data_IF_117153480884
#
_entry.id   IF_117153480884
#
_cell.length_a   1.000
_cell.length_b   1.000
_cell.length_c   1.000
_cell.angle_alpha   90.00
_cell.angle_beta   90.00
_cell.angle_gamma   90.00
#
_symmetry.space_group_name_H-M   'P 1'
#
loop_
_entity.id
_entity.type
_entity.pdbx_description
1 polymer ?
#
# COMPACT_ATOMS: atom_id res chain seq x y z
N UNK A 1 33.89 10.22 -4.51
CA UNK A 1 32.58 9.11 -5.84
C UNK A 1 33.65 8.33 -6.56
N UNK A 2 33.15 6.92 -6.41
CA UNK A 2 33.93 6.28 -7.97
C UNK A 2 33.01 6.71 -9.26
N UNK A 3 33.69 7.26 -10.38
CA UNK A 3 33.13 7.56 -11.52
C UNK A 3 32.61 6.42 -12.38
N UNK A 4 33.34 5.27 -12.11
CA UNK A 4 32.96 4.08 -12.52
C UNK A 4 31.53 3.13 -12.10
N UNK A 5 31.21 3.77 -11.10
CA UNK A 5 30.09 3.26 -9.89
C UNK A 5 28.32 3.96 -11.20
N UNK A 6 29.01 5.02 -11.34
CA UNK A 6 28.05 5.91 -11.98
C UNK A 6 27.49 5.60 -13.59
N UNK A 7 28.16 5.11 -14.29
CA UNK A 7 28.19 4.48 -15.82
C UNK A 7 27.66 3.32 -15.82
N UNK A 8 27.87 2.47 -14.76
CA UNK A 8 27.35 1.32 -15.01
C UNK A 8 26.03 1.37 -14.13
N UNK A 9 25.65 2.03 -13.13
CA UNK A 9 24.45 2.44 -12.95
C UNK A 9 23.20 2.62 -13.87
N UNK A 10 23.68 3.57 -14.96
CA UNK A 10 22.89 4.19 -15.84
C UNK A 10 22.85 3.75 -16.48
N UNK A 11 23.67 2.73 -16.99
CA UNK A 11 23.65 1.93 -18.15
C UNK A 11 22.72 0.86 -17.46
N UNK A 12 22.28 0.20 -16.53
CA UNK A 12 21.46 -0.58 -16.11
C UNK A 12 19.83 0.33 -16.33
N UNK A 13 19.59 1.55 -15.68
CA UNK A 13 18.62 2.25 -15.79
C UNK A 13 17.67 1.66 -17.07
N UNK A 14 18.94 2.18 -18.33
CA UNK A 14 18.28 2.58 -19.88
C UNK A 14 17.47 0.65 -19.56
N UNK A 15 17.73 -0.29 -19.11
CA UNK A 15 17.58 -1.76 -19.60
C UNK A 15 16.60 -1.72 -18.71
N UNK A 16 16.50 -1.18 -17.47
CA UNK A 16 15.49 -1.35 -16.36
C UNK A 16 13.68 -0.60 -16.84
N UNK A 17 14.26 1.10 -17.66
CA UNK A 17 13.38 1.56 -18.43
C UNK A 17 12.59 0.53 -19.66
N UNK A 18 13.38 -0.03 -20.10
CA UNK A 18 12.49 -0.76 -21.41
C UNK A 18 11.73 -2.23 -20.72
N UNK A 19 12.25 -2.85 -19.47
CA UNK A 19 11.55 -3.65 -19.00
C UNK A 19 10.32 -3.54 -18.33
N UNK A 20 10.26 -1.59 -17.61
CA UNK A 20 8.96 -1.37 -17.32
C UNK A 20 8.19 -0.61 -18.41
N UNK A 21 8.51 0.11 -19.81
CA UNK A 21 8.30 0.03 -21.00
C UNK A 21 7.16 -1.75 -21.15
N UNK A 22 7.93 -2.82 -21.35
CA UNK A 22 7.23 -3.84 -21.88
C UNK A 22 6.46 -3.95 -20.74
N UNK A 23 6.78 -4.14 -19.56
CA UNK A 23 5.33 -4.18 -18.47
C UNK A 23 4.37 -3.44 -18.45
N UNK A 24 4.57 -2.20 -19.10
CA UNK A 24 3.23 -1.23 -19.11
C UNK A 24 2.92 -1.24 -20.56
N UNK A 25 3.17 -1.92 -21.12
CA UNK A 25 2.65 -2.95 -22.74
C UNK A 25 2.01 -4.13 -22.21
N UNK A 26 2.01 -4.61 -21.54
CA UNK A 26 1.67 -5.86 -21.29
C UNK A 26 0.23 -5.29 -20.44
N UNK A 27 0.32 -4.55 -19.13
CA UNK A 27 -0.58 -3.87 -18.69
C UNK A 27 -2.01 -3.25 -19.31
N UNK A 28 -1.29 -2.84 -20.47
CA UNK A 28 -2.32 -1.80 -21.75
C UNK A 28 -3.03 -3.09 -22.43
N UNK A 29 -2.16 -4.22 -22.91
CA UNK A 29 -2.91 -5.03 -23.66
C UNK A 29 -3.99 -6.18 -22.40
N UNK A 30 -4.00 -5.99 -21.20
CA UNK A 30 -4.84 -6.49 -20.20
C UNK A 30 -5.98 -6.07 -19.99
N UNK A 31 -5.60 -4.64 -19.83
CA UNK A 31 -6.88 -3.52 -19.91
C UNK A 31 -7.97 -3.73 -21.53
N UNK A 32 -7.37 -4.04 -22.14
CA UNK A 32 -8.48 -4.13 -23.27
C UNK A 32 -9.10 -5.48 -23.18
N UNK A 33 -10.35 -5.19 -23.19
CA UNK A 33 -11.93 -5.97 -23.16
C UNK A 33 -11.98 -6.68 -24.22
N UNK A 34 -10.90 -6.79 -25.71
CA UNK A 34 -11.25 -7.41 -26.69
C UNK A 34 -9.62 -8.65 -27.29
N UNK A 35 -9.38 -8.79 -25.89
CA UNK A 35 -8.25 -9.17 -25.30
C UNK A 35 -8.37 -11.07 -25.35
N UNK A 36 -8.54 -11.88 -26.58
CA UNK A 36 -8.99 -13.31 -26.31
C UNK A 36 -7.39 -13.93 -25.34
N UNK A 37 -6.45 -13.25 -25.40
CA UNK A 37 -5.00 -14.14 -24.48
C UNK A 37 -4.69 -13.67 -23.06
N UNK A 38 -5.88 -13.51 -22.23
CA UNK A 38 -5.65 -12.53 -20.98
C UNK A 38 -4.92 -13.67 -20.19
N UNK A 39 -4.92 -14.85 -20.66
CA UNK A 39 -4.28 -15.47 -19.20
C UNK A 39 -2.83 -15.65 -19.65
N UNK A 40 -2.43 -15.77 -21.43
CA UNK A 40 -1.17 -16.05 -20.97
C UNK A 40 -0.56 -14.40 -21.14
N UNK A 41 -1.45 -13.53 -21.06
CA UNK A 41 -0.36 -12.16 -21.05
C UNK A 41 -0.34 -11.83 -19.37
N UNK A 42 -1.14 -12.66 -18.87
CA UNK A 42 -1.40 -12.54 -17.35
C UNK A 42 0.37 -13.12 -16.46
N UNK A 43 0.43 -14.35 -16.67
CA UNK A 43 1.58 -14.92 -16.64
C UNK A 43 2.95 -14.63 -17.46
N UNK A 44 2.36 -13.87 -18.28
CA UNK A 44 3.71 -13.40 -18.80
C UNK A 44 3.98 -12.27 -17.77
N UNK A 45 3.09 -11.03 -17.64
CA UNK A 45 3.56 -10.12 -16.55
C UNK A 45 3.63 -10.73 -15.38
N UNK A 46 3.64 -11.75 -14.70
CA UNK A 46 3.65 -12.02 -13.21
C UNK A 46 5.50 -12.68 -13.38
N UNK A 47 5.85 -13.36 -14.33
CA UNK A 47 6.81 -13.60 -14.48
C UNK A 47 7.96 -12.27 -14.40
N UNK A 48 7.98 -11.23 -14.98
CA UNK A 48 8.06 -10.09 -15.47
C UNK A 48 8.19 -9.41 -13.77
N UNK A 49 7.02 -9.48 -13.36
CA UNK A 49 7.19 -8.54 -12.41
C UNK A 49 7.95 -9.68 -10.98
N UNK A 50 7.94 -10.73 -11.12
CA UNK A 50 8.42 -11.38 -10.12
C UNK A 50 10.09 -10.96 -10.00
N UNK A 51 10.85 -10.85 -11.73
CA UNK A 51 11.78 -10.63 -11.52
C UNK A 51 12.40 -9.20 -11.30
N UNK A 52 11.46 -8.31 -11.77
CA UNK A 52 11.73 -7.08 -11.03
C UNK A 52 11.75 -6.79 -9.45
N UNK A 53 10.79 -7.76 -8.83
CA UNK A 53 10.58 -7.81 -7.26
C UNK A 53 12.25 -7.92 -7.13
N UNK A 54 12.90 -9.10 -7.72
CA UNK A 54 14.30 -9.42 -7.16
C UNK A 54 14.53 -8.72 -7.51
N UNK A 55 14.72 -7.99 -8.50
CA UNK A 55 15.38 -6.78 -8.81
C UNK A 55 15.80 -5.71 -8.14
N UNK A 56 14.69 -5.08 -7.27
CA UNK A 56 14.41 -4.54 -6.31
C UNK A 56 14.80 -4.33 -5.38
N UNK A 57 14.87 -5.79 -4.45
CA UNK A 57 15.81 -6.22 -3.62
C UNK A 57 17.26 -5.94 -3.65
N UNK A 58 17.25 -6.01 -4.91
CA UNK A 58 19.31 -6.03 -4.63
C UNK A 58 19.96 -4.92 -5.13
N UNK A 59 18.92 -3.62 -6.23
CA UNK A 59 19.37 -2.91 -6.63
C UNK A 59 18.91 -1.41 -6.06
N UNK A 60 19.24 -0.55 -5.31
CA UNK A 60 18.80 0.52 -5.58
C UNK A 60 18.79 1.56 -6.48
N UNK A 61 17.50 1.40 -7.15
CA UNK A 61 16.62 2.41 -8.36
C UNK A 61 16.80 3.81 -7.97
N UNK A 62 16.93 4.54 -9.11
CA UNK A 62 17.16 6.63 -8.90
C UNK A 62 15.26 6.40 -8.47
N UNK A 63 15.19 7.64 -7.92
CA UNK A 63 13.43 7.96 -7.42
C UNK A 63 12.65 7.70 -8.87
N UNK A 64 12.86 8.27 -9.90
CA UNK A 64 12.56 8.41 -11.04
C UNK A 64 11.75 6.96 -11.72
N UNK A 65 13.17 6.03 -11.25
CA UNK A 65 12.68 4.85 -11.98
C UNK A 65 11.95 4.20 -11.21
N UNK A 66 11.92 4.61 -9.21
CA UNK A 66 11.19 4.05 -8.65
C UNK A 66 9.28 4.87 -8.85
N UNK A 67 9.64 6.23 -9.38
CA UNK A 67 8.04 6.28 -9.64
C UNK A 67 7.50 5.86 -10.50
N UNK A 68 8.40 5.46 -12.07
CA UNK A 68 7.42 4.83 -12.93
C UNK A 68 7.37 3.13 -12.28
N UNK A 69 7.65 2.64 -11.64
CA UNK A 69 7.30 1.52 -10.96
C UNK A 69 5.92 1.62 -10.59
N UNK A 70 5.99 2.62 -9.24
CA UNK A 70 4.75 3.08 -8.46
C UNK A 70 3.30 3.08 -9.28
N UNK A 71 3.80 3.85 -10.21
CA UNK A 71 2.89 4.28 -11.28
C UNK A 71 1.31 2.89 -11.98
N UNK A 72 2.62 1.59 -12.26
CA UNK A 72 1.59 0.43 -13.07
C UNK A 72 1.71 -0.08 -11.66
N UNK A 73 2.07 0.15 -10.50
CA UNK A 73 1.63 -1.34 -9.36
C UNK A 73 1.30 -0.89 -8.54
N UNK A 74 0.84 0.00 -8.58
CA UNK A 74 -0.28 0.89 -7.35
C UNK A 74 -1.96 0.14 -8.00
N UNK A 75 -2.15 0.58 -9.33
CA UNK A 75 -3.22 0.05 -9.84
C UNK A 75 -3.46 -1.30 -10.01
N UNK A 76 -2.23 -2.25 -10.45
CA UNK A 76 -2.23 -3.76 -10.27
C UNK A 76 -2.65 -4.03 -8.92
N UNK A 77 -2.36 -3.92 -7.43
CA UNK A 77 -2.33 -4.37 -6.59
C UNK A 77 -3.62 -4.12 -5.89
N UNK A 78 -4.60 -2.84 -6.59
CA UNK A 78 -5.49 -2.46 -5.60
C UNK A 78 -6.68 -3.12 -6.39
N UNK A 79 -6.84 -3.03 -8.15
CA UNK A 79 -7.99 -3.48 -9.39
C UNK A 79 -8.02 -5.16 -9.38
N UNK A 80 -9.38 -5.49 -8.43
CA UNK A 80 -10.15 -7.09 -8.63
C UNK A 80 -10.08 -7.24 -9.59
N UNK A 81 -10.17 -7.01 -11.29
CA UNK A 81 -9.96 -7.47 -12.24
C UNK A 81 -8.82 -8.50 -12.57
N UNK A 82 -7.91 -8.07 -12.07
CA UNK A 82 -5.88 -8.74 -12.36
C UNK A 82 -6.25 -10.11 -11.65
N UNK A 83 -5.50 -11.17 -11.83
CA UNK A 83 -5.12 -12.08 -11.03
C UNK A 83 -4.52 -12.10 -9.27
N UNK A 84 -5.06 -12.58 -8.71
CA UNK A 84 -4.85 -12.69 -7.37
C UNK A 84 -3.33 -12.50 -7.05
N UNK A 85 -2.95 -13.33 -8.01
CA UNK A 85 -1.08 -13.63 -7.54
C UNK A 85 -0.47 -12.36 -8.23
N UNK A 86 -1.10 -11.27 -9.63
CA UNK A 86 -0.80 -10.48 -9.96
C UNK A 86 -0.71 -9.13 -8.86
N UNK A 87 -1.52 -8.86 -8.43
CA UNK A 87 -1.68 -8.16 -6.91
C UNK A 87 -1.34 -8.14 -5.80
N UNK A 88 -0.79 -9.59 -5.38
CA UNK A 88 -0.09 -10.07 -4.42
C UNK A 88 1.32 -9.86 -4.70
N UNK A 89 1.91 -9.41 -5.81
CA UNK A 89 2.80 -9.62 -6.18
C UNK A 89 3.04 -8.01 -6.07
N UNK A 90 2.33 -7.21 -6.65
CA UNK A 90 2.47 -5.51 -7.04
C UNK A 90 2.37 -5.29 -5.56
N UNK A 91 1.70 -5.93 -4.58
CA UNK A 91 1.76 -5.31 -3.43
C UNK A 91 3.22 -5.64 -2.31
N UNK A 92 3.60 -6.49 -2.79
CA UNK A 92 5.15 -7.06 -2.57
C UNK A 92 5.86 -5.82 -3.16
N UNK A 93 5.83 -5.76 -4.66
CA UNK A 93 6.53 -4.54 -5.30
C UNK A 93 6.55 -3.62 -4.51
N UNK A 94 5.48 -2.73 -4.13
CA UNK A 94 5.20 -1.13 -3.31
C UNK A 94 5.89 -1.53 -1.90
N UNK A 95 5.31 -2.32 -1.25
CA UNK A 95 6.05 -2.63 0.04
C UNK A 95 7.71 -2.84 -0.04
N UNK A 96 8.02 -3.41 -0.57
CA UNK A 96 9.56 -3.42 -0.94
C UNK A 96 10.54 -2.30 -1.32
N UNK A 97 9.75 -1.30 -1.92
CA UNK A 97 9.71 -0.02 -2.31
C UNK A 97 9.78 1.29 -0.79
N UNK A 98 8.91 0.74 -0.07
CA UNK A 98 8.52 1.49 1.00
C UNK A 98 9.27 1.05 1.62
N UNK A 99 9.95 -0.03 1.77
CA UNK A 99 11.00 -0.75 3.06
C UNK A 99 12.45 0.15 2.38
N UNK A 100 12.73 0.22 1.38
CA UNK A 100 13.77 0.67 0.76
C UNK A 100 13.91 2.16 0.69
N UNK A 101 12.83 2.96 0.98
CA UNK A 101 12.65 4.34 0.27
C UNK A 101 11.95 5.38 1.57
N UNK A 102 12.27 5.49 2.29
CA UNK A 102 11.91 6.45 3.63
C UNK A 102 11.03 7.64 3.11
N UNK A 103 12.42 8.19 2.42
CA UNK A 103 11.95 9.81 1.73
C UNK A 103 10.31 9.36 0.86
N UNK A 104 10.52 8.21 0.63
CA UNK A 104 9.22 7.92 -0.95
C UNK A 104 7.94 7.98 -0.11
N UNK A 105 7.63 7.36 1.04
CA UNK A 105 6.82 6.92 2.05
C UNK A 105 5.49 7.50 1.93
N UNK A 106 5.37 8.73 2.45
CA UNK A 106 4.14 10.06 2.38
C UNK A 106 3.84 10.15 0.91
N UNK A 107 4.82 10.05 -0.12
CA UNK A 107 4.39 9.93 -1.49
C UNK A 107 3.47 8.72 -1.86
N UNK A 108 4.04 7.62 -1.45
CA UNK A 108 3.57 6.32 -1.82
C UNK A 108 2.20 6.01 -1.27
N UNK A 109 1.93 6.59 0.05
CA UNK A 109 0.43 6.54 0.86
C UNK A 109 -0.46 7.78 -0.54
N UNK A 110 -0.19 9.16 -0.40
CA UNK A 110 -1.22 10.13 -1.73
C UNK A 110 -1.30 9.35 -2.56
N UNK A 111 0.28 8.20 -3.39
CA UNK A 111 -0.60 7.87 -4.58
C UNK A 111 -1.51 6.93 -4.69
N UNK A 112 -1.48 6.55 -3.64
CA UNK A 112 -2.81 5.12 -3.77
C UNK A 112 -3.82 5.98 -3.12
N UNK A 113 -4.09 6.78 -2.62
CA UNK A 113 -5.44 7.56 -2.43
C UNK A 113 -5.76 8.46 -3.86
N UNK A 114 -4.92 9.09 -4.46
CA UNK A 114 -5.02 9.66 -5.70
C UNK A 114 -5.64 8.45 -6.89
N UNK A 115 -5.04 7.46 -6.77
CA UNK A 115 -5.56 6.47 -7.59
C UNK A 115 -6.78 6.15 -6.98
N UNK A 116 -7.22 6.03 -6.20
CA UNK A 116 -8.68 5.38 -5.08
C UNK A 116 -9.34 6.58 -5.54
N UNK A 117 -9.00 8.14 -5.64
CA UNK A 117 -9.96 8.88 -6.11
C UNK A 117 -10.19 8.49 -7.33
N UNK A 118 -9.39 9.00 -8.47
CA UNK A 118 -9.29 9.07 -9.66
C UNK A 118 -10.59 7.80 -9.98
N UNK A 119 -10.51 6.61 -9.55
CA UNK A 119 -11.32 4.94 -10.22
C UNK A 119 -12.74 5.51 -9.70
N UNK A 120 -12.69 6.00 -8.79
CA UNK A 120 -14.36 6.63 -7.92
C UNK A 120 -14.95 7.12 -8.47
N UNK A 121 -13.89 8.33 -9.34
CA UNK A 121 -14.62 9.39 -10.56
C UNK A 121 -15.12 8.64 -11.34
N UNK A 122 -14.11 8.07 -11.75
CA UNK A 122 -14.62 7.08 -13.11
C UNK A 122 -15.51 6.56 -13.54
N UNK A 123 -17.10 6.82 -12.38
CA UNK A 123 -18.52 5.95 -12.43
C UNK A 123 -18.62 4.59 -12.96
N UNK A 124 -17.10 3.62 -13.83
CA UNK A 124 -17.55 2.45 -14.30
C UNK A 124 -16.74 1.66 -13.31
N UNK A 125 -15.98 1.98 -12.63
CA UNK A 125 -15.41 0.69 -11.89
C UNK A 125 -15.43 1.00 -10.52
N UNK A 126 -16.29 0.98 -10.11
CA UNK A 126 -16.84 0.78 -7.93
C UNK A 126 -16.54 -0.66 -8.10
N UNK A 127 -16.98 -1.63 -8.68
CA UNK A 127 -16.46 -2.86 -8.82
C UNK A 127 -15.28 -3.11 -8.35
N UNK A 128 -14.36 -2.46 -8.16
CA UNK A 128 -12.87 -2.43 -8.28
C UNK A 128 -12.05 -2.72 -6.75
N UNK A 129 -13.05 -2.60 -5.85
CA UNK A 129 -12.42 -2.92 -4.80
C UNK A 129 -12.91 -3.73 -3.91
N UNK A 130 -14.29 -4.26 -4.29
CA UNK A 130 -15.52 -4.86 -3.02
C UNK A 130 -14.90 -6.21 -3.09
N UNK A 131 -15.03 -6.95 -2.09
CA UNK A 131 -15.18 -8.59 -2.00
C UNK A 131 -16.82 -8.43 -1.89
N UNK A 132 -17.11 -9.87 -2.74
CA UNK A 132 -18.44 -9.99 -3.13
C UNK A 132 -18.70 -10.71 -1.22
N UNK A 133 -20.30 -10.41 -0.65
CA UNK A 133 -20.17 -10.32 0.32
C UNK A 133 -20.26 -11.95 0.50
N UNK A 134 -20.70 -13.30 -0.28
CA UNK A 134 -20.91 -14.79 -0.09
C UNK A 134 -19.62 -15.77 0.22
N UNK A 135 -18.80 -15.16 0.80
CA UNK A 135 -17.73 -15.67 1.45
C UNK A 135 -17.26 -15.54 3.06
N UNK A 136 -18.80 -16.10 3.61
CA UNK A 136 -18.68 -16.43 4.34
C UNK A 136 -17.48 -16.96 5.83
N UNK A 137 -17.09 -18.13 5.05
CA UNK A 137 -16.96 -19.50 5.85
C UNK A 137 -14.37 -18.82 5.89
N UNK A 138 -14.39 -18.32 5.46
CA UNK A 138 -13.13 -17.54 5.37
C UNK A 138 -13.15 -16.18 4.96
N UNK A 139 -12.51 -15.46 5.81
CA UNK A 139 -12.14 -13.82 5.85
C UNK A 139 -10.96 -13.17 4.64
N UNK A 140 -11.73 -13.29 3.08
CA UNK A 140 -10.80 -12.57 2.30
C UNK A 140 -10.50 -11.12 2.64
N UNK A 141 -9.30 -10.47 2.31
CA UNK A 141 -9.17 -9.21 2.97
C UNK A 141 -9.39 -8.13 1.53
N UNK A 142 -10.36 -7.07 1.47
CA UNK A 142 -9.55 -6.11 0.59
C UNK A 142 -8.48 -6.27 -0.46
N UNK A 143 -8.21 -5.72 -1.43
CA UNK A 143 -6.83 -5.70 -2.28
C UNK A 143 -6.36 -4.74 -1.60
N UNK A 144 -6.81 -3.76 -0.96
CA UNK A 144 -6.58 -2.37 -0.23
C UNK A 144 -6.23 -2.92 1.11
N UNK A 145 -7.12 -3.25 1.95
CA UNK A 145 -6.62 -3.60 3.37
C UNK A 145 -5.70 -4.57 3.14
N UNK A 146 -5.26 -5.56 2.53
CA UNK A 146 -3.81 -6.52 2.37
C UNK A 146 -2.91 -5.16 2.40
N UNK A 147 -2.59 -3.92 1.02
CA UNK A 147 -1.94 -3.68 0.91
C UNK A 147 -1.35 -2.57 1.92
N UNK A 148 -2.67 -2.10 2.79
CA UNK A 148 -2.06 -1.07 4.02
C UNK A 148 -1.99 -1.80 5.06
N UNK A 149 -1.98 -2.73 5.31
CA UNK A 149 -1.69 -3.89 6.24
C UNK A 149 -0.27 -4.25 6.34
N UNK A 150 0.05 -4.61 4.89
CA UNK A 150 1.49 -4.83 4.88
C UNK A 150 2.49 -3.49 4.55
N UNK A 151 1.93 -2.48 4.45
CA UNK A 151 2.69 -1.59 4.61
C UNK A 151 2.80 -0.77 5.85
N UNK A 152 2.14 -1.13 6.68
CA UNK A 152 2.27 -0.90 8.40
C UNK A 152 3.09 -2.12 9.01
N UNK A 153 2.96 -3.10 8.47
CA UNK A 153 4.06 -4.48 8.71
C UNK A 153 4.94 -3.99 8.59
N UNK A 154 5.85 -3.56 7.44
CA UNK A 154 6.87 -3.23 6.67
C UNK A 154 7.70 -2.21 7.73
N UNK A 155 7.24 -1.76 8.48
CA UNK A 155 7.72 -0.71 8.95
C UNK A 155 8.17 -1.51 10.74
N UNK A 156 7.12 -2.66 10.69
CA UNK A 156 8.29 -3.52 12.30
C UNK A 156 9.62 -3.88 11.87
N UNK A 157 9.71 -4.47 10.57
CA UNK A 157 10.33 -4.96 9.60
C UNK A 157 11.85 -4.45 9.91
N UNK A 158 11.57 -2.72 9.03
CA UNK A 158 12.66 -1.75 9.15
C UNK A 158 13.04 -1.70 10.85
N UNK A 159 12.31 -1.28 11.58
CA UNK A 159 12.29 -1.00 13.31
C UNK A 159 13.81 -2.46 13.54
N UNK A 160 12.90 -3.66 13.09
CA UNK A 160 13.71 -4.59 13.51
C UNK A 160 15.26 -4.87 13.07
N UNK A 161 15.25 -4.52 12.06
CA UNK A 161 16.54 -4.29 11.39
C UNK A 161 17.30 -3.20 11.70
N UNK A 162 16.95 -2.59 11.81
CA UNK A 162 17.36 -0.69 12.92
C UNK A 162 18.29 -1.25 14.43
N UNK A 163 17.04 -2.14 15.33
CA UNK A 163 17.41 -2.62 16.54
C UNK A 163 18.58 -3.79 16.09
N UNK A 164 18.90 -4.83 15.24
CA UNK A 164 19.88 -5.51 15.18
C UNK A 164 21.09 -4.94 15.08
N UNK A 165 21.00 -4.05 14.01
CA UNK A 165 22.48 -3.01 13.40
C UNK A 165 22.89 -2.49 14.65
N UNK A 166 22.16 -2.00 15.67
CA UNK A 166 22.37 -1.00 16.44
C UNK A 166 22.76 -1.60 18.00
N UNK A 167 22.81 -3.12 18.47
CA UNK A 167 22.72 -3.68 19.00
C UNK A 167 23.94 -4.57 19.11
N UNK A 168 25.26 -3.84 19.16
CA UNK A 168 26.49 -4.55 19.69
C UNK A 168 26.60 -5.66 20.75
N UNK A 169 25.76 -5.68 21.65
CA UNK A 169 26.14 -6.32 22.91
C UNK A 169 24.45 -7.80 22.88
N UNK A 170 24.78 -8.66 23.53
CA UNK A 170 24.45 -9.57 23.38
C UNK A 170 23.00 -9.83 24.38
N UNK A 171 22.44 -8.60 24.83
CA UNK A 171 21.50 -8.57 25.78
C UNK A 171 20.32 -7.15 25.39
N UNK A 172 19.68 -7.93 24.80
CA UNK A 172 18.53 -6.70 24.75
C UNK A 172 17.68 -6.51 26.36
N UNK A 173 18.50 -5.75 27.25
CA UNK A 173 17.32 -5.18 28.12
C UNK A 173 16.24 -4.93 28.19
N UNK A 174 15.38 -5.07 29.66
CA UNK A 174 13.93 -4.64 29.05
C UNK A 174 13.97 -3.28 28.65
N UNK A 175 14.35 -2.43 29.24
CA UNK A 175 14.43 -0.66 28.50
C UNK A 175 14.54 -0.36 27.32
N UNK A 176 15.42 -1.11 26.42
CA UNK A 176 15.65 -1.25 24.91
C UNK A 176 14.24 -1.51 24.70
N UNK A 177 13.95 -2.90 24.93
CA UNK A 177 12.37 -3.37 24.20
C UNK A 177 11.55 -2.54 24.24
N UNK A 178 11.14 -2.07 25.37
CA UNK A 178 10.08 -0.73 25.65
C UNK A 178 10.15 0.14 24.75
N UNK A 179 11.56 0.88 24.34
CA UNK A 179 12.02 1.82 23.69
C UNK A 179 11.67 1.40 22.28
N UNK A 180 12.10 0.70 22.02
CA UNK A 180 11.62 -0.31 20.46
C UNK A 180 9.93 -0.42 20.18
N UNK A 181 9.41 -0.80 21.18
CA UNK A 181 7.60 -0.85 21.45
C UNK A 181 7.50 0.13 21.11
N UNK A 182 7.49 1.11 22.12
CA UNK A 182 7.30 2.57 21.68
C UNK A 182 7.35 3.41 20.66
N UNK A 183 8.80 3.18 19.86
CA UNK A 183 8.94 3.85 18.87
C UNK A 183 8.61 3.08 17.55
N UNK A 184 7.89 1.67 17.43
CA UNK A 184 7.40 1.04 16.61
C UNK A 184 5.98 1.49 16.61
N UNK A 185 5.29 1.56 17.85
CA UNK A 185 3.98 2.07 17.89
C UNK A 185 3.87 3.50 17.39
N UNK A 186 4.52 4.38 17.92
CA UNK A 186 4.75 5.94 17.13
C UNK A 186 4.62 6.15 15.84
N UNK A 187 5.50 5.04 14.99
CA UNK A 187 5.56 5.32 13.54
C UNK A 187 4.21 4.47 12.88
N UNK A 188 3.89 3.53 13.37
CA UNK A 188 2.59 3.14 12.53
C UNK A 188 1.40 4.07 13.03
N UNK A 189 1.11 4.20 14.59
CA UNK A 189 0.53 5.61 14.71
C UNK A 189 0.30 6.72 13.99
N UNK A 190 1.29 6.79 13.23
CA UNK A 190 1.95 8.36 12.48
C UNK A 190 1.11 7.94 11.43
N UNK A 191 1.40 6.66 10.78
CA UNK A 191 1.34 6.14 8.88
C UNK A 191 -0.34 5.80 8.89
N UNK A 192 -0.73 5.60 9.87
CA UNK A 192 -2.52 5.31 10.43
C UNK A 192 -3.07 6.75 10.16
N UNK A 193 -2.80 7.46 11.18
CA UNK A 193 -2.94 8.99 11.11
C UNK A 193 -3.06 9.62 9.33
N UNK A 194 -1.91 9.78 9.15
CA UNK A 194 -1.49 9.84 7.23
C UNK A 194 -2.32 9.32 6.56
N UNK A 195 -2.72 7.72 6.74
CA UNK A 195 -3.86 7.15 5.83
C UNK A 195 -5.33 7.51 6.16
N UNK A 196 -5.70 8.14 7.56
CA UNK A 196 -7.26 8.58 8.12
C UNK A 196 -6.97 9.87 7.52
N UNK A 197 -6.15 10.58 7.93
CA UNK A 197 -6.60 11.94 7.06
C UNK A 197 -7.11 12.08 5.49
N UNK A 198 -6.31 11.43 5.29
CA UNK A 198 -6.15 11.37 3.49
C UNK A 198 -7.70 10.75 3.28
N UNK A 199 -7.84 9.69 4.01
CA UNK A 199 -9.22 9.07 3.69
C UNK A 199 -10.42 10.23 4.20
N UNK A 200 -9.98 10.82 5.35
CA UNK A 200 -11.07 11.84 5.81
C UNK A 200 -11.60 13.16 4.36
N UNK A 201 -10.00 13.14 3.59
CA UNK A 201 -10.11 14.68 2.92
C UNK A 201 -10.53 14.24 1.77
N UNK A 202 -10.77 12.95 1.53
CA UNK A 202 -11.46 12.75 -0.10
C UNK A 202 -12.58 12.30 0.08
N UNK A 203 -13.05 12.00 1.29
CA UNK A 203 -14.51 11.93 2.14
C UNK A 203 -15.31 13.53 1.87
N UNK A 204 -14.59 14.47 2.43
CA UNK A 204 -14.91 15.97 2.45
C UNK A 204 -15.10 16.57 1.73
N UNK A 205 -14.62 16.32 0.04
CA UNK A 205 -14.47 16.79 -1.37
C UNK A 205 -15.75 16.97 -1.31
N UNK A 206 -15.72 18.80 -1.52
CA UNK A 206 -17.29 19.51 -1.90
C UNK A 206 -18.10 19.04 -2.96
N UNK A 207 -17.56 19.02 -3.87
CA UNK A 207 -18.21 19.24 -4.79
C UNK A 207 -18.82 17.80 -5.53
N UNK A 208 -19.17 16.93 -5.42
CA UNK A 208 -19.90 15.50 -6.12
C UNK A 208 -20.22 14.44 -4.90
N UNK A 209 -21.44 14.88 -4.37
CA UNK A 209 -22.33 13.85 -3.63
C UNK A 209 -21.95 12.57 -3.77
N UNK A 210 -21.80 11.65 -4.96
CA UNK A 210 -21.69 10.48 -5.07
C UNK A 210 -20.02 10.10 -4.93
N UNK A 211 -19.27 11.04 -4.61
CA UNK A 211 -17.91 10.88 -4.33
C UNK A 211 -17.76 10.32 -2.75
N UNK A 212 -18.41 11.55 -1.91
CA UNK A 212 -18.86 10.90 -0.27
C UNK A 212 -19.02 9.78 0.05
N UNK A 213 -20.10 10.12 -0.67
CA UNK A 213 -20.35 8.25 -0.62
C UNK A 213 -20.09 7.27 -1.26
N UNK A 214 -19.32 7.38 -2.17
CA UNK A 214 -18.83 5.64 -2.49
C UNK A 214 -17.24 5.50 -1.42
N UNK A 215 -16.70 7.10 -0.91
CA UNK A 215 -15.70 6.89 0.12
C UNK A 215 -15.69 6.64 1.15
N UNK A 216 -17.49 6.87 1.51
CA UNK A 216 -18.01 6.26 2.97
C UNK A 216 -17.83 4.82 3.18
N UNK A 217 -18.70 4.01 1.43
CA UNK A 217 -19.03 3.02 1.24
C UNK A 217 -17.33 2.29 1.50
N UNK A 218 -16.30 3.13 1.06
CA UNK A 218 -14.87 2.22 1.05
C UNK A 218 -14.46 2.01 2.39
N UNK A 219 -14.49 3.44 3.14
CA UNK A 219 -13.84 3.25 4.69
C UNK A 219 -14.80 2.43 5.04
N UNK A 220 -16.22 1.95 5.34
CA UNK A 220 -17.16 1.14 6.07
C UNK A 220 -16.33 -0.47 5.38
N UNK A 221 -16.27 -0.26 4.33
CA UNK A 221 -15.92 -2.30 3.78
C UNK A 221 -13.97 -2.01 4.79
N UNK A 222 -13.22 -1.35 4.26
CA UNK A 222 -11.83 -0.78 5.24
C UNK A 222 -11.92 -1.06 6.64
N UNK A 223 -13.10 -0.97 7.52
CA UNK A 223 -13.17 -0.99 8.68
C UNK A 223 -14.03 -2.65 8.98
N UNK A 224 -14.59 -2.94 8.72
CA UNK A 224 -15.37 -4.52 7.92
C UNK A 224 -14.10 -5.62 8.23
N UNK A 225 -13.48 -5.13 7.23
CA UNK A 225 -11.95 -5.89 6.73
C UNK A 225 -11.61 -5.84 8.29
N UNK A 226 -11.12 -4.75 9.03
CA UNK A 226 -10.46 -4.82 9.73
C UNK A 226 -10.81 -5.58 10.98
N UNK A 227 -12.03 -5.91 10.99
CA UNK A 227 -13.18 -6.59 12.25
C UNK A 227 -12.90 -7.71 11.77
N UNK A 228 -13.34 -8.63 10.59
CA UNK A 228 -12.94 -10.03 10.21
C UNK A 228 -11.34 -10.24 10.42
N UNK A 229 -10.56 -9.36 10.74
CA UNK A 229 -9.21 -9.95 11.14
C UNK A 229 -8.72 -10.36 12.58
N UNK A 230 -10.01 -10.33 13.52
CA UNK A 230 -9.91 -10.44 14.30
C UNK A 230 -8.73 -11.65 15.26
N UNK A 231 -9.52 -12.70 14.20
CA UNK A 231 -8.86 -14.50 14.67
C UNK A 231 -7.06 -14.46 13.44
N UNK A 232 -6.75 -13.62 13.20
CA UNK A 232 -5.90 -13.55 12.55
C UNK A 232 -4.30 -12.82 13.12
N UNK A 233 -3.47 -13.83 12.54
CA UNK A 233 -1.99 -12.93 13.18
C UNK A 233 -2.08 -11.64 12.69
N UNK A 234 -2.70 -10.67 11.82
CA UNK A 234 -2.98 -9.45 11.40
C UNK A 234 -3.22 -8.70 12.55
N UNK A 235 -4.22 -8.97 13.49
CA UNK A 235 -4.58 -8.40 13.84
C UNK A 235 -4.26 -7.23 15.01
N UNK A 236 -2.98 -7.20 15.84
CA UNK A 236 -2.18 -6.42 16.55
C UNK A 236 -2.10 -5.01 15.75
N UNK A 237 -1.93 -5.12 14.39
CA UNK A 237 -1.81 -4.24 13.50
C UNK A 237 -3.57 -3.74 13.20
N UNK A 238 -4.37 -4.19 13.13
CA UNK A 238 -5.95 -4.08 13.16
C UNK A 238 -6.27 -3.30 14.10
N UNK A 239 -5.98 -3.84 15.17
CA UNK A 239 -6.29 -3.38 16.67
C UNK A 239 -5.86 -1.95 16.86
N UNK A 240 -4.56 -1.53 16.47
CA UNK A 240 -3.89 -0.24 16.36
C UNK A 240 -4.76 0.65 15.52
N UNK A 241 -4.99 -0.11 13.99
CA UNK A 241 -6.03 0.79 13.02
C UNK A 241 -6.96 1.65 13.99
N UNK A 242 -7.61 0.54 14.06
CA UNK A 242 -9.27 0.78 14.58
C UNK A 242 -9.35 1.60 16.22
N UNK A 243 -8.38 1.19 16.99
CA UNK A 243 -8.33 2.16 18.36
C UNK A 243 -7.97 3.18 17.79
N UNK A 244 -7.11 3.95 16.79
CA UNK A 244 -6.93 5.37 15.84
C UNK A 244 -7.81 5.50 15.27
N UNK A 245 -8.81 4.84 14.63
CA UNK A 245 -10.04 5.58 13.94
C UNK A 245 -10.89 6.02 15.19
N UNK A 246 -11.20 5.01 16.25
CA UNK A 246 -12.23 5.13 17.25
C UNK A 246 -11.69 6.64 17.88
N UNK A 247 -10.74 6.83 17.91
CA UNK A 247 -10.12 7.78 18.78
C UNK A 247 -10.00 9.13 17.98
N UNK A 248 -10.15 9.08 16.85
CA UNK A 248 -10.00 10.08 16.13
C UNK A 248 -12.12 10.77 16.07
N UNK A 249 -12.43 9.82 15.23
CA UNK A 249 -13.84 9.77 15.87
C UNK A 249 -14.42 10.13 17.38
N UNK A 250 -14.18 10.12 17.98
CA UNK A 250 -14.13 10.94 19.15
C UNK A 250 -13.96 12.14 19.33
N UNK A 251 -12.72 12.70 18.61
CA UNK A 251 -12.30 14.03 18.34
C UNK A 251 -13.14 14.81 17.63
N UNK A 252 -13.64 13.86 16.94
CA UNK A 252 -14.36 15.10 15.45
C UNK A 252 -16.01 15.12 16.70
N UNK A 253 -16.56 14.23 17.20
CA UNK A 253 -17.68 14.25 17.70
C UNK A 253 -17.54 15.01 18.93
N UNK A 254 -15.99 15.58 19.59
CA UNK A 254 -15.62 16.64 20.78
C UNK A 254 -15.75 17.61 20.48
N UNK A 255 -15.39 18.27 19.02
CA UNK A 255 -15.26 19.18 18.47
C UNK A 255 -16.72 19.88 18.00
N UNK A 256 -17.02 19.29 17.36
CA UNK A 256 -18.28 19.45 17.14
C UNK A 256 -19.36 20.00 18.32
N UNK A 257 -19.17 19.08 19.66
CA UNK A 257 -19.99 19.66 20.77
C UNK A 257 -19.38 20.75 21.39
N UNK A 258 -18.19 20.74 21.04
CA UNK A 258 -17.42 22.92 21.88
C UNK A 258 -18.44 23.81 20.77
N UNK A 259 -18.54 23.73 19.43
CA UNK A 259 -18.88 24.71 18.69
C UNK A 259 -20.22 25.09 18.80
N UNK A 260 -21.26 24.36 19.62
CA UNK A 260 -22.60 23.90 19.58
C UNK A 260 -22.92 24.59 21.29
N UNK A 261 -21.88 24.83 21.91
CA UNK A 261 -22.11 25.79 22.99
C UNK A 261 -21.76 26.79 23.23
#
# INVERSE_FOLDING_TARGET
MNINSISYQLKNEGIFNNIIHFINKLINLLLNPKSNQNDIIQNHLLNLLEILFSLIQKINFLEETISKILKFSIPLSLITKFNKNLNILSIKIIVQIFIQKEKLRNSIINDIFIFISKEINSSSKINLFFIKEDQIIYPEKSNFTRLIISLLKSIIIIEAKNLKNNSSQSILDFESIQEFNKKITNKITYNIQLILIEMFKQSEEKNIETHQFIFREFLENFIKDLFRLFPTFDWPICENIITKIISEIIILLKSDEKMLK
#
